data_IF_767469590384
#
_entry.id   IF_767469590384
#
_cell.length_a   1.000
_cell.length_b   1.000
_cell.length_c   1.000
_cell.angle_alpha   90.00
_cell.angle_beta   90.00
_cell.angle_gamma   90.00
#
_symmetry.space_group_name_H-M   'P 1'
#
loop_
_entity.id
_entity.type
_entity.pdbx_description
1 polymer ?
#
# COMPACT_ATOMS: atom_id res chain seq x y z
N UNK A 1 -15.31 -10.86 10.98
CA UNK A 1 -14.82 -9.59 11.06
C UNK A 1 -15.54 -8.47 9.93
N UNK A 2 -16.52 -7.59 10.77
CA UNK A 2 -17.16 -6.94 10.38
C UNK A 2 -16.60 -6.11 9.23
N UNK A 3 -16.62 -6.14 7.46
CA UNK A 3 -16.50 -5.35 6.85
C UNK A 3 -16.27 -3.85 7.03
N UNK A 4 -17.70 -3.52 7.92
CA UNK A 4 -17.50 -2.16 8.07
C UNK A 4 -17.10 -1.72 9.07
N UNK A 5 -16.57 -2.21 10.51
CA UNK A 5 -15.55 -1.98 10.90
C UNK A 5 -14.39 -1.81 10.64
N UNK A 6 -13.73 -2.57 9.73
CA UNK A 6 -12.22 -2.24 8.90
C UNK A 6 -12.78 -0.96 8.39
N UNK A 7 -13.87 -0.75 7.21
CA UNK A 7 -13.74 0.80 6.18
C UNK A 7 -14.24 1.66 7.49
N UNK A 8 -14.44 1.49 8.48
CA UNK A 8 -14.77 2.70 9.55
C UNK A 8 -13.64 3.10 10.34
N UNK A 9 -12.35 2.13 10.63
CA UNK A 9 -11.16 2.44 11.37
C UNK A 9 -10.25 2.72 10.75
N UNK A 10 -10.39 2.40 9.32
CA UNK A 10 -9.50 2.95 8.28
C UNK A 10 -10.06 4.73 7.83
N UNK A 11 -11.18 5.21 8.09
CA UNK A 11 -11.37 6.34 8.00
C UNK A 11 -10.83 6.84 9.03
N UNK A 12 -10.84 6.73 9.91
CA UNK A 12 -10.49 7.34 10.93
C UNK A 12 -8.98 7.67 11.47
N UNK A 13 -8.19 6.63 11.08
CA UNK A 13 -6.72 6.17 10.70
C UNK A 13 -6.51 7.30 9.55
N UNK A 14 -7.20 7.70 8.65
CA UNK A 14 -6.74 8.55 7.40
C UNK A 14 -6.80 10.16 8.00
N UNK A 15 -7.87 10.39 8.98
CA UNK A 15 -8.28 11.86 9.68
C UNK A 15 -7.30 12.04 10.67
N UNK A 16 -6.77 11.75 11.20
CA UNK A 16 -5.70 11.23 12.08
C UNK A 16 -4.31 11.55 11.20
N UNK A 17 -3.59 10.67 10.30
CA UNK A 17 -1.80 11.04 9.64
C UNK A 17 -2.22 12.25 9.06
N UNK A 18 -3.40 12.21 7.99
CA UNK A 18 -3.29 12.95 6.95
C UNK A 18 -3.80 14.69 7.33
N UNK A 19 -2.91 15.80 6.40
CA UNK A 19 -3.54 16.69 6.65
C UNK A 19 -4.86 17.12 6.25
N UNK A 20 -5.09 18.11 6.29
CA UNK A 20 -6.60 18.51 5.94
C UNK A 20 -6.59 18.44 4.41
N UNK A 21 -5.43 19.46 3.82
CA UNK A 21 -5.47 19.59 2.37
C UNK A 21 -4.98 18.05 1.34
N UNK A 22 -4.17 17.26 1.98
CA UNK A 22 -4.08 15.94 1.46
C UNK A 22 -5.39 15.64 1.37
N UNK A 23 -5.73 14.59 2.33
CA UNK A 23 -7.48 14.77 2.82
C UNK A 23 -8.55 14.53 1.25
N UNK A 24 -8.66 16.34 1.26
CA UNK A 24 -9.33 16.80 0.42
C UNK A 24 -8.70 16.00 -1.02
N UNK A 25 -7.49 15.76 -1.24
CA UNK A 25 -6.83 14.87 -2.78
C UNK A 25 -7.23 13.96 -2.76
N UNK A 26 -7.94 13.17 -1.68
CA UNK A 26 -8.30 11.58 -1.57
C UNK A 26 -7.23 10.77 -1.42
N UNK A 27 -6.24 10.62 -1.46
CA UNK A 27 -5.00 9.56 -1.41
C UNK A 27 -5.35 8.51 -0.47
N UNK A 28 -4.95 7.65 -0.82
CA UNK A 28 -5.41 6.21 0.34
C UNK A 28 -7.01 5.97 0.47
N UNK A 29 -8.05 6.42 -0.55
CA UNK A 29 -9.63 6.47 -0.33
C UNK A 29 -9.31 4.62 0.21
N UNK A 30 -9.14 3.91 -0.53
CA UNK A 30 -9.05 2.46 0.02
C UNK A 30 -8.24 2.03 0.66
N UNK A 31 -8.09 1.08 1.61
CA UNK A 31 -7.18 0.26 2.28
C UNK A 31 -6.19 -0.16 1.56
N UNK A 32 -6.23 -0.65 0.13
CA UNK A 32 -5.49 -1.28 -0.76
C UNK A 32 -4.07 -0.40 -1.55
N UNK A 33 -5.29 1.25 -1.38
CA UNK A 33 -4.07 1.84 -2.02
C UNK A 33 -2.90 1.83 -1.21
N UNK A 34 -2.71 1.83 0.22
CA UNK A 34 -1.71 1.90 0.64
C UNK A 34 -0.63 0.74 0.34
N UNK A 35 -0.73 -0.32 0.74
CA UNK A 35 0.01 -1.15 0.21
C UNK A 35 0.10 -1.34 -1.49
N UNK A 36 -0.76 -0.62 -2.17
CA UNK A 36 -0.02 -0.86 -3.52
C UNK A 36 1.32 0.31 -3.75
N UNK A 37 0.71 1.99 -2.94
CA UNK A 37 1.92 2.24 -2.47
C UNK A 37 3.34 2.16 -2.13
N UNK A 38 3.20 1.49 -1.19
CA UNK A 38 3.87 0.45 0.09
C UNK A 38 5.00 -0.54 -1.16
N UNK A 39 4.41 -1.03 -1.63
CA UNK A 39 5.06 -2.30 -2.61
C UNK A 39 5.82 -1.34 -4.04
N UNK A 40 4.93 -0.47 -4.52
CA UNK A 40 5.89 0.24 -5.43
C UNK A 40 6.74 1.28 -4.70
N UNK A 41 6.92 1.52 -3.77
CA UNK A 41 7.89 2.35 -3.03
C UNK A 41 9.13 1.63 -2.78
N UNK A 42 8.83 -0.04 -2.18
CA UNK A 42 10.04 -0.90 -2.14
C UNK A 42 10.28 -1.40 -2.96
N UNK A 43 10.00 -1.36 -4.18
CA UNK A 43 10.48 -1.78 -5.69
C UNK A 43 11.95 -0.93 -6.10
N UNK A 44 10.71 0.76 -5.76
CA UNK A 44 12.03 1.40 -5.91
C UNK A 44 12.91 1.72 -5.46
N UNK A 45 12.84 1.87 -4.56
CA UNK A 45 14.23 2.09 -3.23
C UNK A 45 14.97 0.65 -3.21
N UNK A 46 15.03 0.15 -4.15
CA UNK A 46 15.84 -1.32 -4.00
C UNK A 46 16.25 -2.28 -2.43
N UNK A 47 15.28 -1.88 -2.37
CA UNK A 47 15.16 -3.20 -0.98
C UNK A 47 15.44 -4.14 -1.33
N UNK A 48 16.37 -4.95 -0.63
CA UNK A 48 16.22 -6.58 -1.17
C UNK A 48 15.05 -7.36 -1.14
N UNK A 49 14.92 -8.00 -2.35
CA UNK A 49 12.87 -8.66 -2.75
C UNK A 49 12.82 -9.68 -1.71
N UNK A 50 13.62 -10.54 -1.07
CA UNK A 50 13.17 -11.70 -0.33
C UNK A 50 12.61 -10.77 1.08
N UNK A 51 13.69 -9.68 2.02
CA UNK A 51 12.93 -8.85 3.02
C UNK A 51 11.30 -8.00 3.00
N UNK A 52 11.40 -7.90 1.05
CA UNK A 52 10.02 -7.51 0.72
C UNK A 52 8.97 -8.34 0.93
N UNK A 53 9.21 -9.27 0.26
CA UNK A 53 8.26 -10.81 0.41
C UNK A 53 7.86 -10.93 1.75
N UNK A 54 9.24 -10.67 2.50
CA UNK A 54 8.45 -11.42 4.05
C UNK A 54 7.77 -10.45 4.49
N UNK A 55 7.81 -8.92 4.84
CA UNK A 55 7.41 -7.99 5.12
C UNK A 55 6.13 -7.44 4.56
N UNK A 56 5.60 -7.95 2.94
CA UNK A 56 4.47 -8.08 2.43
C UNK A 56 3.38 -9.23 2.55
N UNK A 57 4.15 -10.40 3.16
CA UNK A 57 3.54 -11.47 3.45
C UNK A 57 2.97 -12.37 2.15
N UNK A 58 4.15 -12.06 0.52
CA UNK A 58 3.43 -12.68 -0.21
C UNK A 58 4.69 -12.96 -1.26
N UNK A 59 4.30 -13.89 -1.76
CA UNK A 59 5.78 -14.60 -2.71
C UNK A 59 6.21 -13.41 -3.51
N UNK A 60 7.78 -13.42 -3.69
CA UNK A 60 8.39 -12.63 -4.56
C UNK A 60 8.05 -12.72 -6.10
N UNK A 61 7.72 -14.08 -6.53
CA UNK A 61 6.92 -14.12 -8.21
C UNK A 61 6.07 -13.40 -8.34
N UNK A 62 4.64 -13.25 -7.18
CA UNK A 62 3.58 -12.65 -7.48
C UNK A 62 4.01 -10.50 -7.41
N UNK A 63 5.21 -10.68 -6.63
CA UNK A 63 5.34 -9.37 -6.37
C UNK A 63 6.19 -8.79 -7.70
N UNK A 64 7.12 -9.54 -8.34
CA UNK A 64 7.52 -8.83 -9.78
C UNK A 64 6.67 -9.23 -10.53
N UNK A 65 5.70 -10.27 -10.93
CA UNK A 65 4.75 -10.17 -11.95
C UNK A 65 3.54 -9.36 -12.05
N UNK A 66 3.34 -8.65 -11.11
CA UNK A 66 2.34 -7.36 -10.61
C UNK A 66 2.80 -5.94 -10.71
N UNK A 67 3.95 -5.67 -9.77
CA UNK A 67 4.36 -4.45 -9.78
C UNK A 67 5.73 -4.13 -10.34
N UNK A 68 6.52 -5.29 -10.92
CA UNK A 68 7.69 -4.84 -11.90
C UNK A 68 7.46 -4.63 -13.14
N UNK A 69 6.85 -3.57 -13.82
CA UNK A 69 6.63 -2.61 -15.00
C UNK A 69 8.24 -1.88 -15.39
N UNK A 70 8.75 -2.64 -14.95
CA UNK A 70 9.80 -2.27 -16.10
C UNK A 70 9.83 -2.76 -17.71
N UNK A 71 9.00 -1.59 -18.54
CA UNK A 71 9.38 -1.58 -19.29
C UNK A 71 10.61 -1.78 -20.01
N UNK A 72 10.94 -2.51 -21.43
CA UNK A 72 12.15 -1.74 -22.06
C UNK A 72 11.88 -0.31 -22.59
#
# INVERSE_FOLDING_TARGET
MDAAAYGTTWARARKYVLTRTELASKPAKRPYDLRHAGISFWLYSGVDPAEFARRAGQNIEVLFRHYAKFGP
#
